data_IF_968125770548
#
_entry.id   IF_968125770548
#
_cell.length_a   1.000
_cell.length_b   1.000
_cell.length_c   1.000
_cell.angle_alpha   90.00
_cell.angle_beta   90.00
_cell.angle_gamma   90.00
#
_symmetry.space_group_name_H-M   'P 1'
#
loop_
_entity.id
_entity.type
_entity.pdbx_description
1 polymer ?
#
# COMPACT_ATOMS: atom_id res chain seq x y z
N UNK A 1 -32.69 -20.35 -14.52
CA UNK A 1 -31.84 -19.30 -15.24
C UNK A 1 -32.86 -17.76 -15.10
N UNK A 2 -33.53 -17.82 -13.21
CA UNK A 2 -34.63 -16.77 -13.43
C UNK A 2 -34.08 -15.99 -11.53
N UNK A 3 -32.75 -15.68 -11.66
CA UNK A 3 -32.16 -15.11 -9.97
C UNK A 3 -31.19 -13.91 -10.29
N UNK A 4 -31.56 -13.21 -11.78
CA UNK A 4 -30.38 -12.28 -11.75
C UNK A 4 -31.35 -10.95 -11.82
N UNK A 5 -32.34 -10.32 -12.54
CA UNK A 5 -32.73 -9.21 -12.70
C UNK A 5 -33.57 -8.47 -11.46
N UNK A 6 -33.90 -9.28 -10.37
CA UNK A 6 -34.43 -8.50 -9.71
C UNK A 6 -33.28 -8.27 -8.29
N UNK A 7 -32.40 -9.19 -8.25
CA UNK A 7 -30.87 -8.85 -7.45
C UNK A 7 -30.60 -7.84 -7.95
N UNK A 8 -30.78 -7.46 -9.08
CA UNK A 8 -29.04 -6.34 -9.99
C UNK A 8 -30.48 -5.15 -9.80
N UNK A 9 -31.89 -4.96 -10.07
CA UNK A 9 -32.87 -3.98 -9.51
C UNK A 9 -32.36 -3.87 -8.20
N UNK A 10 -32.14 -5.16 -6.97
CA UNK A 10 -32.19 -4.54 -5.30
C UNK A 10 -30.80 -3.32 -5.64
N UNK A 11 -29.56 -4.18 -6.11
CA UNK A 11 -28.21 -3.89 -5.40
C UNK A 11 -28.11 -2.45 -6.55
N UNK A 12 -28.79 -2.11 -7.47
CA UNK A 12 -28.76 -0.83 -8.34
C UNK A 12 -29.49 -0.26 -7.50
N UNK A 13 -30.63 -0.09 -6.28
CA UNK A 13 -31.86 0.34 -5.95
C UNK A 13 -30.88 1.15 -4.48
N UNK A 14 -30.45 0.32 -3.97
CA UNK A 14 -29.63 0.48 -2.93
C UNK A 14 -27.88 1.71 -3.33
N UNK A 15 -27.55 1.34 -4.52
CA UNK A 15 -26.48 2.11 -5.25
C UNK A 15 -26.97 3.70 -5.20
N UNK A 16 -28.20 3.78 -6.13
CA UNK A 16 -29.26 5.22 -6.21
C UNK A 16 -28.90 5.79 -4.47
N UNK A 17 -30.03 5.12 -3.74
CA UNK A 17 -29.98 5.41 -2.24
C UNK A 17 -28.96 6.17 -1.66
N UNK A 18 -27.53 5.21 -1.96
CA UNK A 18 -26.31 5.40 -1.32
C UNK A 18 -25.99 6.89 -2.08
N UNK A 19 -26.28 7.35 -3.43
CA UNK A 19 -25.53 8.23 -3.91
C UNK A 19 -26.58 9.68 -3.70
N UNK A 20 -27.86 9.47 -3.46
CA UNK A 20 -28.77 10.44 -3.29
C UNK A 20 -27.98 10.75 -1.70
N UNK A 21 -28.19 9.69 -1.10
CA UNK A 21 -27.62 10.43 0.59
C UNK A 21 -26.43 11.06 1.27
N UNK A 22 -25.08 10.71 -0.29
CA UNK A 22 -23.99 11.05 -0.02
C UNK A 22 -23.87 12.95 -1.07
N UNK A 23 -25.28 12.97 -1.90
CA UNK A 23 -25.49 14.32 -2.25
C UNK A 23 -26.06 14.68 -0.96
N UNK A 24 -27.25 14.77 -0.72
CA UNK A 24 -27.82 14.95 0.74
C UNK A 24 -26.57 15.68 2.15
N UNK A 25 -25.69 15.14 2.04
CA UNK A 25 -24.56 15.26 3.04
C UNK A 25 -23.65 16.11 2.42
N UNK A 26 -23.70 16.09 1.48
CA UNK A 26 -22.82 17.26 0.22
C UNK A 26 -22.85 18.78 0.30
N UNK A 27 -24.41 18.78 0.40
CA UNK A 27 -24.89 19.71 0.05
C UNK A 27 -25.69 20.32 1.78
N UNK A 28 -25.37 19.45 2.94
CA UNK A 28 -25.65 19.82 4.35
C UNK A 28 -26.78 19.99 4.66
N UNK A 29 -27.75 19.54 3.61
CA UNK A 29 -29.08 19.03 4.56
C UNK A 29 -29.68 17.57 5.27
N UNK A 30 -28.46 16.81 5.58
CA UNK A 30 -28.59 15.34 6.21
C UNK A 30 -27.57 15.71 7.32
N UNK A 31 -27.53 15.33 8.53
CA UNK A 31 -27.01 14.91 9.60
C UNK A 31 -26.25 13.76 9.21
N UNK A 32 -24.89 14.13 8.93
CA UNK A 32 -23.58 13.14 9.35
C UNK A 32 -23.60 12.37 10.21
N UNK A 33 -23.49 11.40 10.21
CA UNK A 33 -22.15 10.13 11.38
C UNK A 33 -21.12 10.37 10.77
N UNK A 34 -20.68 11.26 11.98
CA UNK A 34 -18.84 11.32 12.21
C UNK A 34 -17.97 10.30 11.89
N UNK A 35 -17.00 10.15 12.01
CA UNK A 35 -16.21 9.06 11.89
C UNK A 35 -15.55 9.44 13.45
N UNK A 36 -15.32 8.50 14.04
CA UNK A 36 -14.20 8.43 15.31
C UNK A 36 -12.97 8.79 14.84
N UNK A 37 -12.85 10.56 15.72
CA UNK A 37 -11.47 11.22 15.55
C UNK A 37 -10.53 10.12 15.23
N UNK A 38 -9.81 9.17 15.99
CA UNK A 38 -8.95 8.30 16.17
C UNK A 38 -8.41 7.42 15.01
N UNK A 39 -10.10 7.22 14.19
CA UNK A 39 -10.14 6.39 12.64
C UNK A 39 -9.44 7.28 11.66
N UNK A 40 -10.22 8.92 11.55
CA UNK A 40 -9.60 9.69 10.72
C UNK A 40 -8.17 10.06 11.04
N UNK A 41 -7.50 9.93 11.76
CA UNK A 41 -6.42 10.24 11.88
C UNK A 41 -5.75 9.05 11.59
N UNK A 42 -5.81 7.12 11.56
CA UNK A 42 -5.41 6.36 11.65
C UNK A 42 -5.43 6.46 9.43
N UNK A 43 -6.57 6.94 8.83
CA UNK A 43 -6.69 6.96 7.53
C UNK A 43 -5.85 7.71 7.18
N UNK A 44 -5.53 8.77 7.93
CA UNK A 44 -4.45 9.73 7.27
C UNK A 44 -3.52 9.77 7.18
N UNK A 45 -3.16 8.58 8.55
CA UNK A 45 -1.71 8.40 8.88
C UNK A 45 -1.57 7.22 7.28
N UNK A 46 -2.37 5.92 7.07
CA UNK A 46 -1.98 5.06 6.20
C UNK A 46 -1.95 6.07 5.05
N UNK A 47 -2.59 7.24 4.47
CA UNK A 47 -2.68 7.81 3.22
C UNK A 47 -1.21 8.42 3.14
N UNK A 48 -0.76 9.18 3.98
CA UNK A 48 0.71 9.72 4.56
C UNK A 48 2.10 8.36 4.17
N UNK A 49 1.83 7.38 4.81
CA UNK A 49 2.61 6.48 4.83
C UNK A 49 2.18 5.29 3.10
N UNK A 50 1.61 5.47 2.88
CA UNK A 50 1.27 5.30 1.12
C UNK A 50 2.51 6.13 0.18
N UNK A 51 2.08 7.51 0.55
CA UNK A 51 2.86 8.09 -0.09
C UNK A 51 3.93 8.76 0.10
N UNK A 52 4.74 8.27 1.30
CA UNK A 52 5.89 8.42 1.30
C UNK A 52 6.72 7.07 0.73
N UNK A 53 5.96 6.00 0.97
CA UNK A 53 7.10 4.74 0.53
C UNK A 53 6.81 4.40 -1.22
N UNK A 54 5.95 5.25 -1.83
CA UNK A 54 5.81 5.13 -3.25
C UNK A 54 7.05 6.22 -3.47
N UNK A 55 7.09 6.96 -2.87
CA UNK A 55 8.65 8.28 -3.14
C UNK A 55 10.00 7.88 -3.02
N UNK A 56 9.76 6.78 -2.12
CA UNK A 56 11.33 6.10 -1.19
C UNK A 56 11.36 5.50 -2.63
N UNK A 57 10.02 4.01 -2.81
CA UNK A 57 10.55 3.43 -3.86
C UNK A 57 10.74 4.00 -5.04
N UNK A 58 10.02 4.72 -5.52
CA UNK A 58 10.66 5.93 -7.13
C UNK A 58 12.25 6.20 -7.09
N UNK A 59 12.48 6.85 -5.74
CA UNK A 59 13.89 7.51 -5.29
C UNK A 59 14.98 6.13 -5.61
N UNK A 60 14.60 5.45 -4.65
CA UNK A 60 15.58 4.23 -4.92
C UNK A 60 15.78 3.22 -6.45
N UNK A 61 14.48 3.09 -7.34
CA UNK A 61 14.72 2.68 -8.71
C UNK A 61 15.27 3.44 -9.45
N UNK A 62 15.39 4.80 -9.08
CA UNK A 62 16.53 6.03 -10.08
C UNK A 62 17.85 5.92 -9.75
N UNK A 63 18.20 5.55 -8.25
CA UNK A 63 19.70 5.42 -8.22
C UNK A 63 19.87 4.05 -8.36
N UNK A 64 19.01 2.86 -8.29
CA UNK A 64 19.33 1.79 -8.98
C UNK A 64 19.70 1.93 -10.80
N UNK A 65 18.76 2.56 -11.56
CA UNK A 65 18.71 2.27 -12.99
C UNK A 65 18.44 3.61 -13.09
N UNK A 66 19.16 4.77 -13.13
CA UNK A 66 18.79 6.36 -13.75
C UNK A 66 18.44 6.12 -15.19
N UNK A 67 18.40 5.62 -15.89
CA UNK A 67 17.94 5.32 -17.42
C UNK A 67 16.28 5.27 -17.08
N UNK A 68 15.50 5.94 -17.56
CA UNK A 68 14.03 5.51 -17.30
C UNK A 68 13.48 4.58 -18.59
N UNK A 69 14.10 5.01 -19.45
CA UNK A 69 13.82 3.49 -20.77
C UNK A 69 14.84 2.29 -20.31
N UNK A 70 15.78 2.31 -19.46
CA UNK A 70 15.91 1.01 -19.01
C UNK A 70 14.94 0.65 -17.79
N UNK A 71 15.06 1.64 -16.80
CA UNK A 71 13.98 1.29 -15.93
C UNK A 71 12.62 0.61 -16.08
N UNK A 72 11.55 1.31 -17.27
CA UNK A 72 10.47 0.92 -17.74
C UNK A 72 10.80 -0.59 -17.98
N UNK A 73 11.75 -1.07 -19.14
CA UNK A 73 12.11 -2.18 -19.67
C UNK A 73 11.95 -3.38 -18.68
N UNK A 74 13.24 -2.90 -17.62
CA UNK A 74 13.29 -3.75 -16.17
C UNK A 74 11.91 -4.13 -15.59
N UNK A 75 11.05 -2.88 -15.29
CA UNK A 75 9.74 -3.52 -14.57
C UNK A 75 8.87 -4.36 -15.56
N UNK A 76 9.07 -4.01 -17.16
CA UNK A 76 8.30 -5.28 -18.09
C UNK A 76 8.30 -6.48 -17.93
N UNK A 77 9.96 -6.74 -17.92
CA UNK A 77 10.25 -8.05 -17.56
C UNK A 77 9.97 -8.73 -16.82
N UNK A 78 10.05 -8.09 -15.59
CA UNK A 78 9.68 -8.62 -13.53
C UNK A 78 8.15 -9.02 -14.35
N UNK A 79 7.16 -8.04 -14.98
CA UNK A 79 5.62 -8.69 -14.86
C UNK A 79 5.31 -9.60 -16.12
N UNK A 80 6.48 -10.12 -17.21
CA UNK A 80 6.36 -11.15 -18.18
C UNK A 80 6.87 -12.40 -17.46
N UNK A 81 7.81 -12.11 -16.68
CA UNK A 81 8.52 -13.41 -16.32
C UNK A 81 9.71 -13.95 -17.13
N UNK A 82 10.19 -12.84 -17.94
CA UNK A 82 11.07 -12.95 -18.84
C UNK A 82 12.49 -12.48 -18.56
N UNK A 83 13.78 -13.51 -19.21
CA UNK A 83 14.99 -12.78 -18.20
C UNK A 83 15.61 -11.51 -19.10
N UNK A 84 15.96 -10.74 -17.98
CA UNK A 84 16.34 -9.04 -18.41
C UNK A 84 17.88 -9.25 -18.92
N UNK A 85 18.14 -9.15 -20.11
CA UNK A 85 19.12 -9.30 -21.00
C UNK A 85 19.93 -8.52 -20.49
N UNK A 86 21.42 -9.30 -20.38
CA UNK A 86 22.46 -8.81 -19.23
C UNK A 86 22.85 -7.27 -20.34
N UNK A 87 22.79 -6.17 -19.88
CA UNK A 87 23.16 -5.27 -19.38
C UNK A 87 24.64 -4.82 -19.76
N UNK A 88 25.55 -4.57 -20.84
CA UNK A 88 27.06 -4.04 -20.20
C UNK A 88 27.41 -3.34 -19.22
N UNK A 89 28.15 -3.64 -18.29
CA UNK A 89 28.22 -2.56 -16.89
C UNK A 89 29.37 -1.94 -16.98
N UNK A 90 28.78 -0.69 -17.16
CA UNK A 90 30.25 0.11 -17.08
C UNK A 90 31.43 0.37 -16.43
N UNK A 91 31.47 -0.09 -15.23
CA UNK A 91 32.85 -0.55 -14.46
C UNK A 91 33.29 -1.93 -14.78
N UNK A 92 32.65 -2.90 -14.90
CA UNK A 92 33.33 -4.15 -15.48
C UNK A 92 33.95 -3.79 -17.28
N UNK A 93 33.41 -2.99 -17.84
CA UNK A 93 33.78 -2.72 -19.27
C UNK A 93 35.10 -2.09 -19.06
N UNK A 94 35.19 -1.10 -18.30
CA UNK A 94 36.46 -0.32 -17.76
C UNK A 94 37.34 -1.10 -17.53
N UNK A 95 37.64 -1.72 -16.34
CA UNK A 95 38.15 -2.36 -15.64
C UNK A 95 38.53 -3.88 -16.66
N UNK A 96 38.01 -4.52 -17.84
CA UNK A 96 38.80 -5.40 -18.88
C UNK A 96 39.35 -4.73 -19.73
N UNK A 97 38.82 -2.98 -20.34
CA UNK A 97 39.92 -2.17 -20.85
C UNK A 97 41.44 -2.05 -19.84
N UNK A 98 41.17 -1.58 -18.95
CA UNK A 98 42.55 -1.17 -17.67
C UNK A 98 43.00 -2.35 -17.83
N UNK A 99 42.60 -3.73 -17.84
CA UNK A 99 43.63 -5.12 -17.79
C UNK A 99 43.88 -5.24 -19.02
N UNK A 100 43.35 -5.04 -20.30
CA UNK A 100 44.39 -5.37 -21.52
C UNK A 100 44.98 -4.38 -21.97
N UNK A 101 44.99 -3.01 -21.47
CA UNK A 101 46.09 -1.97 -21.66
C UNK A 101 47.55 -2.51 -21.04
N UNK A 102 47.19 -2.80 -19.27
CA UNK A 102 47.81 -3.22 -18.57
C UNK A 102 49.04 -4.39 -18.76
N UNK A 103 48.36 -5.11 -19.91
CA UNK A 103 49.04 -6.58 -20.37
C UNK A 103 49.76 -6.34 -21.24
N UNK A 104 48.74 -5.59 -22.85
CA UNK A 104 49.67 -4.37 -23.66
C UNK A 104 51.28 -3.78 -23.60
N UNK A 105 51.04 -2.89 -22.77
CA UNK A 105 51.77 -2.32 -22.39
C UNK A 105 53.40 -2.67 -21.12
N UNK A 106 53.05 -3.35 -20.90
CA UNK A 106 53.96 -4.93 -20.07
C UNK A 106 54.09 -4.65 -18.81
N UNK A 107 54.05 -5.97 -18.16
CA UNK A 107 54.35 -5.64 -16.65
C UNK A 107 55.56 -5.38 -15.95
N UNK A 108 56.47 -4.76 -17.04
CA UNK A 108 57.75 -3.96 -16.57
C UNK A 108 58.04 -3.08 -15.94
N UNK A 109 56.78 -2.11 -16.70
CA UNK A 109 56.25 -0.61 -15.98
C UNK A 109 55.34 -0.29 -14.91
N UNK A 110 55.78 0.41 -13.97
CA UNK A 110 55.20 0.64 -13.17
C UNK A 110 53.61 1.07 -13.34
N UNK A 111 53.29 1.63 -14.46
CA UNK A 111 52.07 2.40 -15.51
C UNK A 111 51.09 0.56 -15.60
N UNK A 112 52.05 -0.24 -16.47
CA UNK A 112 51.02 -1.36 -16.79
C UNK A 112 51.13 -1.91 -15.77
N UNK A 113 51.85 -2.70 -14.80
CA UNK A 113 52.35 -3.33 -13.26
C UNK A 113 51.18 -3.03 -12.12
N UNK A 114 51.19 -1.59 -11.87
CA UNK A 114 51.27 -0.92 -10.45
C UNK A 114 49.85 -0.07 -11.18
N UNK A 115 49.78 0.52 -11.57
CA UNK A 115 48.63 1.01 -11.87
C UNK A 115 47.39 0.66 -12.74
N UNK A 116 47.34 0.37 -13.81
CA UNK A 116 46.61 -0.28 -14.82
C UNK A 116 45.76 -1.78 -14.57
N UNK A 117 46.65 -2.87 -14.21
CA UNK A 117 46.45 -4.29 -13.54
C UNK A 117 45.69 -3.74 -12.22
N UNK A 118 46.43 -3.48 -11.35
CA UNK A 118 45.63 -3.23 -10.29
C UNK A 118 44.19 -2.33 -10.18
N UNK A 119 44.62 -1.18 -10.63
CA UNK A 119 42.69 -0.34 -10.82
C UNK A 119 42.32 -0.94 -11.56
N UNK A 120 42.29 -1.78 -12.77
CA UNK A 120 41.62 -2.54 -13.21
C UNK A 120 40.67 -3.90 -12.42
N UNK A 121 41.51 -4.73 -12.17
CA UNK A 121 40.98 -5.21 -10.78
C UNK A 121 40.09 -4.47 -9.58
N UNK A 122 40.33 -3.47 -8.77
CA UNK A 122 39.65 -2.84 -8.03
C UNK A 122 38.48 -2.31 -8.97
N UNK A 123 38.42 -2.02 -9.69
CA UNK A 123 37.03 -1.90 -10.90
C UNK A 123 36.23 -2.90 -11.01
N UNK A 124 36.58 -4.04 -11.33
CA UNK A 124 36.06 -5.38 -11.15
C UNK A 124 35.25 -5.74 -9.88
N UNK A 125 36.03 -5.81 -8.96
CA UNK A 125 35.68 -5.95 -7.66
C UNK A 125 34.98 -4.68 -7.13
N UNK A 126 34.60 -3.51 -7.25
CA UNK A 126 33.71 -2.60 -7.32
C UNK A 126 32.05 -3.31 -8.19
N UNK A 127 32.66 -3.12 -9.54
CA UNK A 127 31.10 -3.72 -10.51
C UNK A 127 30.54 -4.85 -9.53
N UNK A 128 30.92 -6.07 -8.99
CA UNK A 128 30.81 -7.29 -8.58
C UNK A 128 29.99 -6.47 -7.01
N UNK A 129 30.58 -5.99 -6.26
CA UNK A 129 30.01 -5.40 -5.01
C UNK A 129 28.60 -4.50 -5.60
N UNK A 130 28.78 -4.20 -6.57
CA UNK A 130 27.18 -2.68 -7.14
C UNK A 130 26.28 -3.96 -7.58
N UNK A 131 26.61 -4.95 -8.08
CA UNK A 131 25.74 -6.12 -8.51
C UNK A 131 25.17 -6.54 -7.11
N UNK A 132 25.54 -6.64 -6.37
CA UNK A 132 25.22 -7.46 -4.97
C UNK A 132 24.45 -6.32 -4.85
N UNK A 133 24.90 -5.01 -4.32
CA UNK A 133 23.39 -3.86 -4.01
C UNK A 133 22.33 -4.15 -4.84
N UNK A 134 22.23 -3.78 -6.04
CA UNK A 134 21.40 -4.17 -6.62
C UNK A 134 20.33 -5.01 -6.39
N UNK A 135 20.90 -6.23 -6.56
CA UNK A 135 20.22 -7.46 -6.15
C UNK A 135 19.78 -7.35 -4.50
N UNK A 136 20.62 -6.79 -3.64
CA UNK A 136 20.20 -6.69 -2.40
C UNK A 136 18.85 -5.85 -1.85
N UNK A 137 19.08 -4.26 -2.69
CA UNK A 137 18.34 -3.60 -2.61
C UNK A 137 16.70 -4.11 -3.01
N UNK A 138 16.87 -4.96 -4.71
CA UNK A 138 15.57 -5.24 -4.91
C UNK A 138 14.72 -6.27 -4.19
N UNK A 139 15.75 -6.91 -3.56
CA UNK A 139 15.02 -8.47 -2.77
C UNK A 139 14.60 -8.14 -1.10
N UNK A 140 15.35 -7.13 -0.80
CA UNK A 140 14.83 -6.95 0.83
C UNK A 140 14.48 -5.78 1.02
N UNK A 141 14.39 -4.94 -0.18
CA UNK A 141 14.14 -3.01 0.15
C UNK A 141 12.55 -3.23 -0.77
N UNK A 142 12.89 -3.46 -2.21
CA UNK A 142 11.81 -2.61 -3.26
C UNK A 142 10.65 -4.10 -2.97
N UNK A 143 10.90 -5.44 -3.58
CA UNK A 143 9.83 -6.20 -3.08
C UNK A 143 8.60 -5.88 -1.80
N UNK A 144 9.26 -5.65 -0.97
CA UNK A 144 8.11 -5.70 -0.03
C UNK A 144 7.25 -4.65 0.14
N UNK A 145 8.30 -3.62 -0.23
CA UNK A 145 7.59 -2.50 -0.22
C UNK A 145 6.58 -2.26 -1.06
N UNK A 146 6.97 -2.88 -2.34
CA UNK A 146 5.78 -2.94 -3.53
C UNK A 146 4.32 -3.77 -3.19
N UNK A 147 4.81 -4.91 -2.55
CA UNK A 147 4.06 -5.96 -2.06
C UNK A 147 3.03 -5.49 -0.95
N UNK A 148 3.52 -4.11 -0.08
CA UNK A 148 2.84 -3.38 0.73
C UNK A 148 1.93 -2.48 0.17
N UNK A 149 2.33 -1.52 -1.25
CA UNK A 149 1.92 -0.95 -1.84
C UNK A 149 0.35 -1.13 -2.78
N UNK A 150 0.86 -2.26 -3.62
CA UNK A 150 0.20 -2.83 -4.62
C UNK A 150 -0.92 -3.86 -3.71
N UNK A 151 -0.92 -4.42 -3.00
CA UNK A 151 -1.49 -5.52 -2.12
C UNK A 151 -2.48 -4.81 -1.11
N UNK A 152 -1.04 -5.01 0.13
CA UNK A 152 -1.83 -4.58 1.45
C UNK A 152 -2.58 -3.26 1.70
N UNK A 153 -1.91 -2.23 1.11
CA UNK A 153 -2.85 -0.66 0.58
C UNK A 153 -4.09 -0.67 0.15
N UNK A 154 -4.27 -1.62 -0.91
CA UNK A 154 -5.37 -1.75 -1.56
C UNK A 154 -6.39 -2.43 -1.57
N UNK A 155 -5.85 -3.30 -0.24
CA UNK A 155 -7.15 -4.23 0.73
C UNK A 155 -7.78 -2.87 1.44
N UNK A 156 -7.22 -2.16 2.32
CA UNK A 156 -7.12 -0.93 3.38
C UNK A 156 -7.98 0.24 2.24
N UNK A 157 -7.96 0.71 1.39
CA UNK A 157 -8.95 1.32 0.67
C UNK A 157 -10.39 0.45 0.24
N UNK A 158 -9.75 -0.78 0.16
CA UNK A 158 -11.24 -1.30 0.05
C UNK A 158 -12.29 -1.56 1.13
N UNK A 159 -11.98 -1.76 2.53
CA UNK A 159 -12.41 -1.70 3.73
C UNK A 159 -12.48 -0.02 3.95
N UNK A 160 -12.23 0.82 4.17
CA UNK A 160 -11.92 2.31 3.62
C UNK A 160 -13.75 2.52 2.78
N UNK A 161 -13.71 2.12 1.40
CA UNK A 161 -14.69 1.73 0.84
C UNK A 161 -15.78 1.44 1.45
N UNK A 162 -15.92 0.07 1.93
CA UNK A 162 -17.11 -0.68 2.63
C UNK A 162 -17.34 0.06 3.96
N UNK A 163 -16.47 0.82 4.60
CA UNK A 163 -16.87 1.34 5.68
C UNK A 163 -17.95 2.76 5.20
N UNK A 164 -17.50 3.28 4.22
CA UNK A 164 -18.31 4.70 4.30
C UNK A 164 -19.88 3.92 3.62
N UNK A 165 -19.93 3.08 2.58
CA UNK A 165 -20.99 2.40 2.12
C UNK A 165 -22.31 2.09 3.06
N UNK A 166 -21.62 1.27 4.46
CA UNK A 166 -22.13 1.07 5.79
C UNK A 166 -22.10 2.17 6.14
N UNK A 167 -21.74 3.41 6.19
CA UNK A 167 -22.22 4.66 6.83
C UNK A 167 -23.34 5.44 6.22
N UNK A 168 -23.48 5.12 5.02
CA UNK A 168 -24.56 5.55 4.23
C UNK A 168 -25.34 4.88 4.42
N UNK A 169 -25.63 3.59 4.34
CA UNK A 169 -26.85 2.76 4.57
C UNK A 169 -27.33 3.00 6.07
N UNK A 170 -26.42 3.09 7.20
CA UNK A 170 -26.89 3.53 8.45
C UNK A 170 -27.60 4.69 8.22
N UNK A 171 -27.67 5.46 7.59
CA UNK A 171 -28.17 7.01 7.74
C UNK A 171 -29.30 7.37 7.15
N UNK A 172 -29.22 6.24 6.33
CA UNK A 172 -30.97 6.27 5.37
C UNK A 172 -31.58 5.47 6.46
N UNK A 173 -31.21 4.27 7.04
CA UNK A 173 -31.70 3.45 7.97
C UNK A 173 -32.18 4.43 8.70
N UNK A 174 -31.55 4.97 9.68
CA UNK A 174 -32.09 6.33 11.04
C UNK A 174 -32.95 7.34 9.75
N UNK A 175 -32.77 7.89 8.72
CA UNK A 175 -33.85 8.56 8.52
C UNK A 175 -35.04 7.74 8.29
N UNK A 176 -35.26 6.69 7.48
CA UNK A 176 -36.39 6.15 7.64
C UNK A 176 -36.91 5.55 8.95
N UNK A 177 -36.14 5.07 9.91
CA UNK A 177 -36.59 4.60 10.99
C UNK A 177 -37.15 6.74 12.18
N UNK A 178 -36.80 7.02 11.87
CA UNK A 178 -37.33 8.88 12.29
C UNK A 178 -38.37 8.63 11.79
N UNK A 179 -38.94 9.02 10.21
CA UNK A 179 -39.49 8.99 9.60
C UNK A 179 -41.19 8.16 9.44
N UNK A 180 -40.52 6.65 10.31
CA UNK A 180 -41.80 5.88 10.05
C UNK A 180 -42.42 6.34 11.73
N UNK A 181 -41.20 6.18 12.81
CA UNK A 181 -41.79 7.05 13.61
C UNK A 181 -42.83 8.07 14.16
N UNK A 182 -42.47 9.32 13.11
CA UNK A 182 -43.13 10.34 12.89
C UNK A 182 -44.33 10.12 12.30
N UNK A 183 -44.25 8.80 11.30
CA UNK A 183 -46.07 8.49 11.09
C UNK A 183 -46.71 7.85 11.86
N UNK A 184 -46.49 7.15 12.98
CA UNK A 184 -46.70 6.51 14.25
C UNK A 184 -47.13 7.65 15.05
N UNK A 185 -46.52 8.16 15.44
CA UNK A 185 -46.91 9.54 16.39
C UNK A 185 -48.21 10.37 15.56
N UNK A 186 -48.06 10.44 14.13
CA UNK A 186 -49.40 11.29 13.39
C UNK A 186 -50.72 10.20 13.96
N UNK A 187 -50.22 8.98 13.57
CA UNK A 187 -51.27 8.10 13.55
C UNK A 187 -51.61 7.35 15.16
N UNK A 188 -51.04 8.02 16.03
CA UNK A 188 -51.33 7.81 17.62
C UNK A 188 -52.07 9.15 17.54
N UNK A 189 -51.91 10.28 17.14
CA UNK A 189 -52.51 11.42 17.27
C UNK A 189 -54.25 11.24 16.71
N UNK A 190 -54.15 10.47 16.39
CA UNK A 190 -55.46 10.08 16.15
C UNK A 190 -56.40 8.86 16.90
N UNK A 191 -55.65 8.14 17.85
CA UNK A 191 -55.94 7.74 19.46
C UNK A 191 -55.27 7.12 20.54
N UNK A 192 -55.43 8.44 21.96
CA UNK A 192 -54.95 8.25 22.62
C UNK A 192 -54.23 6.55 23.37
N UNK A 193 -53.26 6.87 24.07
CA UNK A 193 -52.68 6.20 24.81
C UNK A 193 -51.28 5.40 24.83
N UNK A 194 -50.16 5.25 25.44
CA UNK A 194 -49.38 4.73 25.83
C UNK A 194 -47.94 4.93 24.78
N UNK A 195 -46.65 5.39 26.02
CA UNK A 195 -45.33 5.40 25.62
C UNK A 195 -44.91 4.10 26.35
N UNK A 196 -44.11 3.85 25.32
CA UNK A 196 -43.04 2.38 25.52
C UNK A 196 -41.58 3.01 24.71
N UNK A 197 -40.81 3.29 25.66
CA UNK A 197 -39.43 3.80 25.12
C UNK A 197 -38.33 2.39 25.41
N UNK A 198 -37.63 1.94 24.54
CA UNK A 198 -36.50 1.23 24.35
C UNK A 198 -35.08 1.66 23.79
N UNK A 199 -34.46 1.77 24.75
CA UNK A 199 -32.76 2.70 24.04
C UNK A 199 -31.99 1.41 23.88
N UNK A 200 -31.37 1.06 22.89
CA UNK A 200 -30.03 0.02 22.59
C UNK A 200 -29.71 0.29 21.09
N UNK A 201 -29.46 1.09 20.76
CA UNK A 201 -28.87 1.37 19.46
C UNK A 201 -27.04 2.00 19.41
N UNK A 202 -26.16 1.99 20.56
CA UNK A 202 -24.74 2.16 21.01
C UNK A 202 -24.34 0.74 21.13
N UNK A 203 -24.88 -0.29 20.65
CA UNK A 203 -23.87 -1.03 21.36
C UNK A 203 -23.20 -1.68 20.02
N UNK A 204 -23.83 -2.01 18.83
CA UNK A 204 -23.50 -2.58 18.17
C UNK A 204 -22.13 -1.40 17.03
N UNK A 205 -22.54 -0.04 17.49
CA UNK A 205 -21.91 0.66 16.93
C UNK A 205 -19.82 0.69 17.33
N UNK A 206 -19.71 0.44 18.68
CA UNK A 206 -18.69 0.40 19.53
C UNK A 206 -18.18 -1.17 19.53
N UNK A 207 -19.01 -2.15 19.29
CA UNK A 207 -18.38 -3.26 19.03
C UNK A 207 -17.48 -3.50 17.26
N UNK A 208 -18.30 -2.91 16.24
CA UNK A 208 -17.82 -3.12 14.84
C UNK A 208 -16.69 -1.89 15.05
N UNK A 209 -16.30 -0.64 15.58
CA UNK A 209 -14.93 0.44 16.30
C UNK A 209 -13.95 -0.65 16.62
N UNK A 210 -14.10 -1.29 17.16
CA UNK A 210 -13.43 -2.30 18.37
C UNK A 210 -12.81 -2.87 17.86
N UNK A 211 -13.58 -3.76 17.01
CA UNK A 211 -13.51 -5.34 16.08
C UNK A 211 -12.71 -4.93 14.25
N UNK A 212 -12.46 -3.56 13.93
CA UNK A 212 -12.10 -3.04 13.22
C UNK A 212 -10.42 -2.30 13.10
N UNK A 213 -10.26 -1.67 14.82
CA UNK A 213 -9.14 -1.10 15.12
C UNK A 213 -8.39 -1.77 15.69
N UNK A 214 -8.58 -3.21 16.19
CA UNK A 214 -7.96 -4.90 16.17
C UNK A 214 -7.51 -5.07 15.16
N UNK A 215 -8.22 -5.23 13.91
CA UNK A 215 -8.14 -5.88 12.91
C UNK A 215 -6.55 -4.76 12.37
N UNK A 216 -6.80 -3.52 12.03
CA UNK A 216 -5.79 -2.87 11.43
C UNK A 216 -4.72 -3.21 12.23
N UNK A 217 -4.57 -2.94 13.58
CA UNK A 217 -3.71 -3.13 14.90
C UNK A 217 -2.87 -4.46 14.57
N UNK A 218 -3.29 -5.57 14.48
CA UNK A 218 -2.84 -6.95 14.20
C UNK A 218 -2.46 -7.06 13.26
N UNK A 219 -3.21 -6.73 11.92
CA UNK A 219 -2.55 -6.25 10.58
C UNK A 219 -1.00 -5.76 10.13
N UNK A 220 -1.26 -4.70 10.61
CA UNK A 220 0.10 -3.36 10.62
C UNK A 220 1.03 -3.98 11.37
N UNK A 221 1.19 -4.33 12.51
CA UNK A 221 2.55 -4.66 13.12
C UNK A 221 3.45 -6.02 12.96
N UNK A 222 2.13 -7.48 12.41
CA UNK A 222 2.08 -8.41 11.93
C UNK A 222 4.23 -8.37 11.31
N UNK A 223 3.78 -7.98 9.79
CA UNK A 223 4.62 -8.27 8.93
C UNK A 223 6.18 -7.68 9.56
N UNK A 224 5.97 -6.25 9.88
CA UNK A 224 6.94 -5.49 10.80
C UNK A 224 7.93 -6.08 11.33
N UNK A 225 7.59 -6.71 12.52
CA UNK A 225 8.24 -7.24 13.76
C UNK A 225 8.59 -8.58 13.53
N UNK A 226 7.80 -9.13 12.79
CA UNK A 226 9.11 -10.60 12.48
C UNK A 226 10.18 -10.20 11.47
N UNK A 227 9.96 -9.25 10.35
CA UNK A 227 11.28 -8.33 9.66
C UNK A 227 12.15 -7.84 10.28
N UNK A 228 11.65 -7.37 11.40
CA UNK A 228 12.75 -6.62 12.47
C UNK A 228 13.67 -7.00 13.07
N UNK A 229 13.32 -8.19 13.61
CA UNK A 229 13.39 -9.19 14.51
C UNK A 229 14.48 -10.37 13.56
N UNK A 230 14.03 -10.53 12.24
CA UNK A 230 15.16 -11.32 11.29
C UNK A 230 16.68 -10.13 10.89
N UNK A 231 16.30 -9.27 11.03
CA UNK A 231 17.36 -8.31 10.45
C UNK A 231 18.58 -8.14 11.83
N UNK A 232 17.93 -7.94 12.76
CA UNK A 232 18.98 -7.57 13.67
C UNK A 232 19.34 -9.00 14.50
N UNK A 233 18.52 -10.36 14.54
CA UNK A 233 19.59 -11.42 14.74
C UNK A 233 20.35 -11.52 13.52
N UNK A 234 20.38 -11.35 12.24
CA UNK A 234 21.82 -11.43 11.42
C UNK A 234 22.67 -10.72 11.40
N UNK A 235 22.20 -9.38 11.58
CA UNK A 235 23.49 -8.34 12.35
C UNK A 235 24.25 -8.46 13.68
N UNK A 236 23.91 -9.03 14.61
CA UNK A 236 24.64 -9.69 15.59
C UNK A 236 25.02 -11.01 15.29
N UNK A 237 24.83 -11.60 14.71
CA UNK A 237 25.45 -13.34 13.80
C UNK A 237 27.08 -13.03 13.45
N UNK A 238 27.18 -11.68 12.80
CA UNK A 238 27.98 -11.59 11.90
C UNK A 238 29.27 -10.58 12.69
N UNK A 239 28.69 -10.08 13.72
CA UNK A 239 29.44 -9.19 14.60
C UNK A 239 30.25 -9.99 16.11
N UNK A 240 30.26 -11.22 15.90
CA UNK A 240 30.96 -12.08 16.79
C UNK A 240 32.05 -13.16 16.12
#
# INVERSE_FOLDING_TARGET
VVMDLTRLAVDAGQFINRAVQYTEESIGQADKTELEPGLEQLLALADATKTCTDKIICQTEVLLQPNPGARLEDRLYEHLDWSVPSRPRALEALGDQMTQAGLEIGSTTPYGESALLRCGEVQKQLSEEERKLVQSTNIHFLTPLRSFTEGEFRDIQDERRMLVNKRLDLDIAKTRLRKAHEADREARVSCSDGVLTFTNENIAFEYISVYFSTLIRQRWNGPWRESATLTYVHTEKDRK
#
